data_IF_913678043162
#
_entry.id   IF_913678043162
#
_cell.length_a   1.000
_cell.length_b   1.000
_cell.length_c   1.000
_cell.angle_alpha   90.00
_cell.angle_beta   90.00
_cell.angle_gamma   90.00
#
_symmetry.space_group_name_H-M   'P 1'
#
loop_
_entity.id
_entity.type
_entity.pdbx_description
1 polymer ?
2 water ?
#
# COMPACT_ATOMS: atom_id res chain seq x y z
N UNK A 5 -6.64 -15.75 -7.71
CA UNK A 5 -5.22 -16.02 -7.43
C UNK A 5 -4.30 -15.02 -8.08
N UNK A 6 -3.01 -15.16 -7.79
CA UNK A 6 -2.02 -14.24 -8.28
C UNK A 6 -0.90 -15.02 -8.99
N UNK A 7 -0.32 -14.41 -10.02
CA UNK A 7 0.76 -15.00 -10.82
C UNK A 7 2.05 -14.69 -10.09
N UNK A 8 2.60 -15.71 -9.42
CA UNK A 8 3.82 -15.54 -8.63
C UNK A 8 5.11 -15.45 -9.48
N UNK A 9 4.99 -15.64 -10.79
CA UNK A 9 6.08 -15.40 -11.75
C UNK A 9 6.16 -13.90 -12.07
N UNK A 10 5.08 -13.16 -11.78
CA UNK A 10 5.01 -11.71 -12.07
C UNK A 10 5.18 -10.93 -10.78
N UNK A 11 4.47 -11.36 -9.75
CA UNK A 11 4.50 -10.72 -8.43
C UNK A 11 5.31 -11.59 -7.50
N UNK A 12 6.44 -11.06 -7.06
CA UNK A 12 7.40 -11.79 -6.23
C UNK A 12 8.33 -10.77 -5.57
N UNK A 13 9.02 -11.14 -4.48
CA UNK A 13 9.92 -10.24 -3.76
C UNK A 13 11.22 -9.97 -4.51
N UNK A 14 11.76 -8.76 -4.36
CA UNK A 14 13.09 -8.50 -4.88
C UNK A 14 14.14 -9.12 -3.96
N UNK A 15 15.35 -9.26 -4.48
CA UNK A 15 16.43 -9.72 -3.65
C UNK A 15 16.72 -8.70 -2.55
N UNK A 16 16.64 -7.41 -2.88
CA UNK A 16 17.01 -6.32 -1.96
C UNK A 16 15.98 -5.20 -2.10
N UNK A 17 15.06 -5.15 -1.15
CA UNK A 17 14.02 -4.13 -1.13
C UNK A 17 14.58 -2.72 -0.99
N UNK A 18 15.54 -2.51 -0.09
CA UNK A 18 16.12 -1.18 0.06
C UNK A 18 16.69 -0.66 -1.24
N UNK A 19 17.30 -1.54 -2.03
CA UNK A 19 17.91 -1.13 -3.31
C UNK A 19 16.80 -0.86 -4.35
N UNK A 20 15.75 -1.69 -4.36
CA UNK A 20 14.64 -1.46 -5.29
C UNK A 20 13.98 -0.10 -5.02
N UNK A 21 13.83 0.25 -3.74
CA UNK A 21 13.31 1.57 -3.40
C UNK A 21 14.27 2.67 -3.86
N UNK A 22 15.57 2.51 -3.59
CA UNK A 22 16.53 3.52 -4.05
C UNK A 22 16.44 3.75 -5.56
N UNK A 23 16.21 2.69 -6.32
CA UNK A 23 16.20 2.80 -7.79
C UNK A 23 15.03 3.62 -8.29
N UNK A 24 14.01 3.84 -7.45
CA UNK A 24 12.86 4.69 -7.85
C UNK A 24 13.17 6.19 -7.83
N UNK A 25 14.29 6.56 -7.22
CA UNK A 25 14.75 7.95 -7.16
C UNK A 25 13.71 8.88 -6.55
N UNK A 26 13.16 8.45 -5.43
CA UNK A 26 12.26 9.32 -4.68
C UNK A 26 12.73 9.42 -3.24
N UNK A 27 12.35 10.50 -2.57
CA UNK A 27 12.89 10.72 -1.23
C UNK A 27 12.49 9.67 -0.19
N UNK A 28 13.37 9.45 0.77
CA UNK A 28 13.16 8.52 1.86
C UNK A 28 13.89 7.22 1.66
N UNK A 29 13.78 6.36 2.66
CA UNK A 29 14.45 5.07 2.64
C UNK A 29 13.52 3.86 2.57
N UNK A 30 12.27 4.05 3.00
CA UNK A 30 11.28 2.96 3.09
C UNK A 30 9.97 3.50 2.60
N UNK A 31 9.22 2.66 1.89
CA UNK A 31 7.98 3.07 1.29
C UNK A 31 6.72 2.35 1.69
N UNK A 32 5.65 3.11 1.63
CA UNK A 32 4.27 2.66 1.84
C UNK A 32 3.51 3.01 0.58
N UNK A 33 2.70 2.12 0.02
CA UNK A 33 1.97 2.42 -1.17
C UNK A 33 0.49 2.07 -1.14
N UNK A 34 -0.25 2.76 -2.01
CA UNK A 34 -1.63 2.45 -2.30
C UNK A 34 -1.76 2.42 -3.83
N UNK A 35 -2.38 1.37 -4.33
CA UNK A 35 -2.50 1.12 -5.76
C UNK A 35 -3.91 1.30 -6.27
N UNK A 36 -4.02 1.81 -7.48
CA UNK A 36 -5.29 1.87 -8.15
C UNK A 36 -5.79 3.27 -8.33
N UNK A 37 -7.00 3.33 -8.84
CA UNK A 37 -7.61 4.60 -9.16
C UNK A 37 -7.72 5.50 -7.92
N UNK A 38 -7.51 6.79 -8.14
CA UNK A 38 -7.62 7.79 -7.08
C UNK A 38 -9.07 8.27 -7.09
N UNK A 39 -9.80 7.87 -6.06
CA UNK A 39 -11.24 8.14 -5.98
C UNK A 39 -11.65 7.95 -4.55
N UNK A 40 -12.61 8.73 -4.06
CA UNK A 40 -12.95 8.63 -2.64
C UNK A 40 -13.40 7.23 -2.23
N UNK A 41 -14.19 6.56 -3.06
CA UNK A 41 -14.64 5.21 -2.72
C UNK A 41 -13.52 4.19 -2.63
N UNK A 42 -12.35 4.52 -3.18
CA UNK A 42 -11.17 3.62 -3.08
C UNK A 42 -10.41 3.83 -1.78
N UNK A 43 -10.80 4.83 -0.99
CA UNK A 43 -10.14 5.11 0.28
C UNK A 43 -8.88 5.91 0.19
N UNK A 44 -8.64 6.55 -0.95
CA UNK A 44 -7.42 7.31 -1.10
C UNK A 44 -7.30 8.45 -0.07
N UNK A 45 -8.43 9.01 0.34
CA UNK A 45 -8.40 10.03 1.35
C UNK A 45 -8.00 9.49 2.73
N UNK A 46 -8.53 8.32 3.13
CA UNK A 46 -8.12 7.78 4.42
C UNK A 46 -6.63 7.44 4.38
N UNK A 47 -6.14 7.03 3.22
CA UNK A 47 -4.70 6.77 3.10
C UNK A 47 -3.88 8.03 3.28
N UNK A 48 -4.24 9.10 2.56
CA UNK A 48 -3.49 10.35 2.68
C UNK A 48 -3.56 10.91 4.11
N UNK A 49 -4.75 10.90 4.70
CA UNK A 49 -4.90 11.41 6.06
C UNK A 49 -4.06 10.57 7.04
N UNK A 50 -4.06 9.26 6.84
CA UNK A 50 -3.25 8.38 7.71
C UNK A 50 -1.74 8.67 7.52
N UNK A 51 -1.35 8.88 6.28
CA UNK A 51 0.05 9.17 5.98
C UNK A 51 0.47 10.48 6.58
N UNK A 52 -0.42 11.47 6.59
CA UNK A 52 -0.09 12.77 7.16
C UNK A 52 0.15 12.66 8.67
N UNK A 53 -0.67 11.89 9.36
CA UNK A 53 -0.48 11.64 10.79
C UNK A 53 0.82 10.85 11.02
N UNK A 54 1.00 9.78 10.25
CA UNK A 54 2.10 8.87 10.51
C UNK A 54 3.47 9.43 10.16
N UNK A 55 3.56 10.04 9.01
CA UNK A 55 4.86 10.39 8.47
C UNK A 55 5.49 11.59 9.14
N UNK A 56 4.71 12.39 9.86
CA UNK A 56 5.31 13.44 10.68
C UNK A 56 6.25 12.80 11.70
N UNK A 57 5.88 11.61 12.17
CA UNK A 57 6.63 10.88 13.16
C UNK A 57 7.87 10.12 12.64
N UNK A 58 7.85 9.75 11.35
CA UNK A 58 8.90 8.92 10.76
C UNK A 58 9.51 9.50 9.48
N UNK A 59 10.51 10.36 9.65
CA UNK A 59 11.11 11.04 8.51
C UNK A 59 11.71 10.19 7.41
N UNK A 60 12.11 8.96 7.69
CA UNK A 60 12.72 8.09 6.68
C UNK A 60 11.70 7.33 5.81
N UNK A 61 10.42 7.50 6.12
CA UNK A 61 9.35 6.81 5.42
C UNK A 61 8.63 7.73 4.46
N UNK A 62 8.20 7.15 3.35
CA UNK A 62 7.52 7.89 2.29
C UNK A 62 6.31 7.10 1.82
N UNK A 63 5.22 7.77 1.56
CA UNK A 63 4.02 7.18 1.03
C UNK A 63 3.91 7.53 -0.44
N UNK A 64 3.51 6.57 -1.28
CA UNK A 64 3.32 6.77 -2.70
C UNK A 64 1.93 6.33 -3.11
N UNK A 65 1.30 7.14 -3.94
CA UNK A 65 0.01 6.81 -4.50
C UNK A 65 0.30 6.41 -5.95
N UNK A 66 0.08 5.13 -6.25
CA UNK A 66 0.34 4.52 -7.55
C UNK A 66 -1.00 4.38 -8.28
N UNK A 67 -1.32 5.33 -9.15
CA UNK A 67 -2.57 5.29 -9.92
C UNK A 67 -2.93 6.70 -10.33
N UNK A 68 -4.05 6.85 -11.01
CA UNK A 68 -4.46 8.19 -11.40
C UNK A 68 -5.91 8.42 -11.17
N UNK A 69 -6.27 9.69 -11.20
CA UNK A 69 -7.62 10.12 -11.07
C UNK A 69 -8.18 10.27 -12.48
N UNK A 70 -9.37 9.76 -12.71
CA UNK A 70 -10.06 10.01 -13.98
C UNK A 70 -10.58 11.45 -13.94
N UNK A 71 -11.03 11.98 -15.09
CA UNK A 71 -11.48 13.39 -15.10
C UNK A 71 -12.47 13.79 -14.00
N UNK A 72 -13.43 12.94 -13.68
CA UNK A 72 -14.41 13.30 -12.68
C UNK A 72 -13.83 13.42 -11.28
N UNK A 73 -12.64 12.87 -11.05
CA UNK A 73 -11.97 12.91 -9.77
C UNK A 73 -10.68 13.75 -9.72
N UNK A 74 -10.42 14.54 -10.75
CA UNK A 74 -9.25 15.42 -10.72
C UNK A 74 -9.32 16.44 -9.55
N UNK A 75 -10.52 16.92 -9.24
CA UNK A 75 -10.69 17.84 -8.13
C UNK A 75 -10.30 17.19 -6.81
N UNK A 76 -10.68 15.92 -6.66
CA UNK A 76 -10.37 15.14 -5.46
C UNK A 76 -8.87 14.96 -5.29
N UNK A 77 -8.19 14.64 -6.37
CA UNK A 77 -6.75 14.49 -6.33
C UNK A 77 -6.09 15.84 -5.95
N UNK A 78 -6.58 16.95 -6.50
CA UNK A 78 -6.04 18.27 -6.14
C UNK A 78 -6.20 18.56 -4.64
N UNK A 79 -7.36 18.19 -4.08
CA UNK A 79 -7.59 18.42 -2.65
C UNK A 79 -6.62 17.58 -1.84
N UNK A 80 -6.39 16.33 -2.24
CA UNK A 80 -5.40 15.51 -1.54
C UNK A 80 -4.00 16.13 -1.58
N UNK A 81 -3.62 16.62 -2.76
CA UNK A 81 -2.30 17.27 -2.90
C UNK A 81 -2.19 18.49 -2.00
N UNK A 82 -3.27 19.27 -1.91
CA UNK A 82 -3.32 20.40 -1.00
C UNK A 82 -3.17 20.01 0.44
N UNK A 83 -3.86 18.95 0.86
CA UNK A 83 -3.76 18.49 2.25
C UNK A 83 -2.30 18.18 2.58
N UNK A 84 -1.62 17.49 1.68
CA UNK A 84 -0.21 17.16 1.88
C UNK A 84 0.67 18.41 2.00
N UNK A 85 0.45 19.35 1.08
CA UNK A 85 1.24 20.59 1.06
C UNK A 85 0.99 21.40 2.33
N UNK A 86 -0.27 21.53 2.71
CA UNK A 86 -0.57 22.29 3.93
C UNK A 86 -0.01 21.63 5.21
N UNK A 87 0.15 20.31 5.19
CA UNK A 87 0.77 19.59 6.32
C UNK A 87 2.31 19.68 6.29
N UNK A 88 2.88 20.25 5.23
CA UNK A 88 4.34 20.33 5.08
C UNK A 88 4.99 18.99 4.78
N UNK A 89 4.25 18.09 4.11
CA UNK A 89 4.73 16.74 3.83
C UNK A 89 4.94 16.38 2.38
N UNK A 90 5.13 17.37 1.50
CA UNK A 90 5.30 17.05 0.08
C UNK A 90 6.62 16.33 -0.26
N UNK A 91 7.54 16.23 0.70
CA UNK A 91 8.72 15.37 0.53
C UNK A 91 8.53 13.95 0.99
N UNK A 92 7.37 13.64 1.55
CA UNK A 92 7.10 12.31 2.07
C UNK A 92 5.83 11.66 1.53
N UNK A 93 5.00 12.39 0.79
CA UNK A 93 3.76 11.85 0.23
C UNK A 93 3.73 12.27 -1.22
N UNK A 94 3.89 11.29 -2.11
CA UNK A 94 4.17 11.50 -3.56
C UNK A 94 3.16 10.79 -4.45
N UNK A 95 2.57 11.51 -5.40
CA UNK A 95 1.65 10.93 -6.36
C UNK A 95 2.47 10.58 -7.57
N UNK A 96 2.57 9.29 -7.87
CA UNK A 96 3.39 8.82 -8.99
C UNK A 96 2.66 8.98 -10.31
N UNK A 97 3.39 9.34 -11.35
CA UNK A 97 2.80 9.52 -12.68
C UNK A 97 2.50 8.19 -13.36
N UNK A 98 1.49 8.19 -14.23
CA UNK A 98 1.12 6.98 -14.98
C UNK A 98 2.20 6.53 -15.95
N UNK A 99 2.41 5.22 -16.05
CA UNK A 99 3.29 4.63 -17.06
C UNK A 99 2.55 3.42 -17.62
N UNK A 100 2.68 3.19 -18.92
CA UNK A 100 1.99 2.09 -19.57
C UNK A 100 2.68 0.74 -19.33
N UNK A 101 4.01 0.77 -19.23
CA UNK A 101 4.82 -0.45 -19.09
C UNK A 101 4.24 -1.51 -18.11
N UNK A 102 4.25 -2.75 -18.60
CA UNK A 102 3.73 -3.95 -17.93
C UNK A 102 4.26 -4.25 -16.52
N UNK A 103 5.56 -4.02 -16.31
CA UNK A 103 6.20 -4.35 -15.04
C UNK A 103 6.39 -3.19 -14.08
N UNK A 104 5.98 -1.98 -14.45
CA UNK A 104 6.15 -0.88 -13.53
C UNK A 104 5.50 -1.29 -12.22
N UNK A 105 4.22 -1.63 -12.32
CA UNK A 105 3.44 -2.03 -11.15
C UNK A 105 4.10 -3.13 -10.29
N UNK A 106 4.34 -4.33 -10.86
CA UNK A 106 5.06 -5.36 -10.06
C UNK A 106 6.36 -4.83 -9.43
N UNK A 107 7.07 -3.95 -10.14
CA UNK A 107 8.31 -3.41 -9.59
C UNK A 107 8.02 -2.52 -8.39
N UNK A 108 6.88 -1.85 -8.39
CA UNK A 108 6.54 -1.00 -7.24
C UNK A 108 6.29 -1.84 -6.01
N UNK A 109 5.58 -2.96 -6.15
CA UNK A 109 5.38 -3.82 -4.98
C UNK A 109 6.73 -4.24 -4.41
N UNK A 110 7.68 -4.52 -5.30
CA UNK A 110 9.03 -4.94 -4.87
C UNK A 110 9.82 -3.87 -4.13
N UNK A 111 9.42 -2.61 -4.29
CA UNK A 111 10.09 -1.50 -3.64
C UNK A 111 9.45 -1.11 -2.31
N UNK A 112 8.25 -1.64 -2.01
CA UNK A 112 7.48 -1.18 -0.84
C UNK A 112 7.49 -2.12 0.34
N UNK A 113 7.65 -1.57 1.56
CA UNK A 113 7.54 -2.36 2.77
C UNK A 113 6.11 -2.64 3.18
N UNK A 114 5.23 -1.66 2.94
CA UNK A 114 3.82 -1.76 3.40
C UNK A 114 2.94 -1.36 2.26
N UNK A 115 1.83 -2.05 2.09
CA UNK A 115 0.79 -1.68 1.12
C UNK A 115 -0.52 -1.56 1.86
N UNK A 116 -1.25 -0.47 1.54
CA UNK A 116 -2.58 -0.24 2.09
C UNK A 116 -3.63 -0.45 1.03
N UNK A 117 -4.66 -1.24 1.35
CA UNK A 117 -5.78 -1.51 0.45
C UNK A 117 -6.98 -0.96 1.20
N UNK A 118 -7.37 0.28 0.90
CA UNK A 118 -8.33 1.05 1.70
C UNK A 118 -9.73 1.15 1.10
N UNK A 119 -10.02 0.34 0.10
CA UNK A 119 -11.30 0.48 -0.61
C UNK A 119 -12.49 0.31 0.31
N UNK A 120 -13.51 1.12 0.10
CA UNK A 120 -14.70 1.01 0.92
C UNK A 120 -15.51 -0.24 0.62
N UNK A 121 -15.62 -0.56 -0.66
CA UNK A 121 -16.49 -1.66 -1.14
C UNK A 121 -15.98 -2.42 -2.33
N UNK A 122 -15.38 -1.72 -3.28
CA UNK A 122 -14.94 -2.33 -4.54
C UNK A 122 -13.66 -3.11 -4.38
N UNK A 123 -13.55 -4.18 -5.17
CA UNK A 123 -12.38 -5.04 -5.19
C UNK A 123 -12.60 -6.49 -5.03
N UNK A 124 -11.66 -7.27 -5.58
CA UNK A 124 -11.63 -8.70 -5.43
C UNK A 124 -10.38 -9.16 -4.66
N UNK A 125 -9.75 -8.26 -3.94
CA UNK A 125 -8.56 -8.62 -3.16
C UNK A 125 -7.27 -8.80 -3.92
N UNK A 126 -7.28 -8.56 -5.23
CA UNK A 126 -6.08 -8.81 -6.02
C UNK A 126 -4.86 -8.00 -5.62
N UNK A 127 -5.01 -6.70 -5.36
CA UNK A 127 -3.84 -5.94 -4.90
C UNK A 127 -3.34 -6.34 -3.48
N UNK A 128 -4.21 -6.84 -2.57
CA UNK A 128 -3.70 -7.47 -1.35
C UNK A 128 -2.89 -8.72 -1.70
N UNK A 129 -3.41 -9.57 -2.58
CA UNK A 129 -2.67 -10.77 -2.98
C UNK A 129 -1.36 -10.44 -3.67
N UNK A 130 -1.37 -9.44 -4.55
CA UNK A 130 -0.16 -9.04 -5.27
C UNK A 130 0.89 -8.54 -4.26
N UNK A 131 0.44 -7.75 -3.30
CA UNK A 131 1.33 -7.21 -2.26
C UNK A 131 1.90 -8.34 -1.40
N UNK A 132 1.06 -9.26 -0.98
CA UNK A 132 1.50 -10.39 -0.16
C UNK A 132 2.45 -11.29 -0.91
N UNK A 133 2.18 -11.52 -2.18
CA UNK A 133 3.09 -12.33 -3.03
C UNK A 133 4.46 -11.66 -3.15
N UNK A 134 4.49 -10.35 -2.98
CA UNK A 134 5.74 -9.61 -3.05
C UNK A 134 6.38 -9.41 -1.69
N UNK A 135 5.80 -10.01 -0.65
CA UNK A 135 6.28 -9.90 0.71
C UNK A 135 6.22 -8.47 1.27
N UNK A 136 5.18 -7.76 0.85
CA UNK A 136 4.81 -6.47 1.47
C UNK A 136 3.89 -6.77 2.64
N UNK A 137 3.99 -6.01 3.73
CA UNK A 137 3.01 -6.14 4.83
C UNK A 137 1.75 -5.41 4.40
N UNK A 138 0.57 -6.00 4.55
CA UNK A 138 -0.67 -5.39 4.08
C UNK A 138 -1.59 -4.99 5.21
N UNK A 139 -2.11 -3.77 5.04
CA UNK A 139 -3.19 -3.23 5.86
C UNK A 139 -4.36 -3.07 4.91
N UNK A 140 -5.50 -3.66 5.24
CA UNK A 140 -6.64 -3.65 4.33
C UNK A 140 -7.96 -3.53 5.04
N UNK A 141 -8.93 -2.97 4.32
CA UNK A 141 -10.33 -3.07 4.71
C UNK A 141 -10.85 -4.47 4.28
N UNK A 142 -12.08 -4.78 4.68
CA UNK A 142 -12.77 -6.02 4.25
C UNK A 142 -12.77 -6.12 2.72
N UNK A 143 -13.12 -5.03 2.06
CA UNK A 143 -13.10 -4.97 0.58
C UNK A 143 -11.69 -5.16 0.02
N UNK A 144 -10.73 -4.47 0.63
CA UNK A 144 -9.35 -4.52 0.19
C UNK A 144 -8.72 -5.89 0.19
N UNK A 145 -9.23 -6.76 1.04
CA UNK A 145 -8.71 -8.13 1.15
C UNK A 145 -9.83 -9.19 1.03
N UNK A 146 -10.76 -8.88 0.13
CA UNK A 146 -11.87 -9.78 -0.25
C UNK A 146 -11.38 -11.09 -0.88
N UNK A 147 -11.92 -12.26 -0.52
CA UNK A 147 -12.88 -12.50 0.53
C UNK A 147 -12.16 -13.15 1.72
N UNK A 148 -12.07 -12.40 2.81
CA UNK A 148 -11.44 -12.83 4.06
C UNK A 148 -10.05 -13.48 3.92
N UNK A 149 -9.19 -12.84 3.15
CA UNK A 149 -7.81 -13.32 2.94
C UNK A 149 -6.94 -13.17 4.19
N UNK A 150 -7.14 -12.09 4.91
CA UNK A 150 -6.28 -11.73 6.04
C UNK A 150 -6.82 -12.15 7.39
N UNK A 151 -5.92 -12.66 8.22
CA UNK A 151 -6.16 -12.89 9.64
C UNK A 151 -5.41 -11.78 10.35
N UNK A 152 -6.14 -10.88 11.02
CA UNK A 152 -5.54 -9.72 11.65
C UNK A 152 -4.44 -10.11 12.63
N UNK A 153 -3.30 -9.42 12.52
CA UNK A 153 -2.11 -9.62 13.35
C UNK A 153 -1.36 -10.92 13.08
N UNK A 154 -1.80 -11.69 12.08
CA UNK A 154 -1.09 -12.90 11.70
C UNK A 154 -0.45 -12.68 10.33
N UNK A 155 -1.24 -12.38 9.32
CA UNK A 155 -0.71 -12.23 7.95
C UNK A 155 -1.05 -10.92 7.30
N UNK A 156 -1.50 -9.98 8.10
CA UNK A 156 -1.82 -8.63 7.66
C UNK A 156 -2.66 -7.99 8.74
N UNK A 157 -3.21 -6.82 8.41
CA UNK A 157 -4.10 -6.13 9.34
C UNK A 157 -5.36 -5.79 8.64
N UNK A 158 -6.41 -5.75 9.45
CA UNK A 158 -7.72 -5.35 8.97
C UNK A 158 -8.12 -4.05 9.66
N UNK A 159 -8.68 -3.16 8.89
CA UNK A 159 -9.22 -1.91 9.42
C UNK A 159 -10.63 -1.73 8.92
N UNK A 160 -11.40 -0.94 9.66
CA UNK A 160 -12.70 -0.54 9.14
C UNK A 160 -12.53 0.42 7.98
N UNK A 161 -13.44 0.41 7.00
CA UNK A 161 -13.43 1.44 5.97
C UNK A 161 -13.69 2.80 6.58
N UNK A 162 -13.27 3.84 5.88
CA UNK A 162 -13.52 5.24 6.25
C UNK A 162 -12.91 5.63 7.59
N UNK A 163 -11.78 5.01 7.95
CA UNK A 163 -11.09 5.31 9.23
C UNK A 163 -9.59 5.52 9.11
N UNK A 164 -9.24 6.74 8.76
CA UNK A 164 -7.86 7.11 8.60
C UNK A 164 -7.02 6.80 9.85
N UNK A 165 -7.53 7.08 11.04
CA UNK A 165 -6.74 6.85 12.24
C UNK A 165 -6.44 5.35 12.44
N UNK A 166 -7.37 4.47 12.09
CA UNK A 166 -7.10 3.04 12.22
C UNK A 166 -5.94 2.64 11.29
N UNK A 167 -5.91 3.17 10.07
CA UNK A 167 -4.79 2.91 9.16
C UNK A 167 -3.49 3.45 9.77
N UNK A 168 -3.52 4.69 10.28
CA UNK A 168 -2.33 5.25 10.89
C UNK A 168 -1.80 4.42 12.03
N UNK A 169 -2.70 3.93 12.88
CA UNK A 169 -2.27 3.10 14.01
C UNK A 169 -1.54 1.85 13.53
N UNK A 170 -2.03 1.25 12.45
CA UNK A 170 -1.35 0.06 11.92
C UNK A 170 -0.01 0.40 11.26
N UNK A 171 0.03 1.51 10.55
CA UNK A 171 1.29 1.94 9.96
C UNK A 171 2.32 2.18 11.07
N UNK A 172 1.92 2.96 12.07
CA UNK A 172 2.78 3.29 13.24
C UNK A 172 3.44 2.02 13.78
N UNK A 173 2.58 1.03 14.08
CA UNK A 173 2.98 -0.29 14.64
C UNK A 173 3.92 -1.08 13.76
N UNK A 174 3.66 -1.12 12.46
CA UNK A 174 4.52 -1.83 11.51
C UNK A 174 5.85 -1.13 11.29
N UNK A 175 5.86 0.19 11.32
CA UNK A 175 7.10 0.93 11.14
C UNK A 175 7.93 0.85 12.42
N UNK A 176 7.28 0.91 13.57
CA UNK A 176 8.04 0.90 14.81
C UNK A 176 8.55 -0.43 15.28
N UNK A 177 7.94 -1.51 14.80
CA UNK A 177 8.39 -2.88 15.11
C UNK A 177 8.68 -3.64 13.85
N UNK A 178 9.90 -3.47 13.36
CA UNK A 178 10.29 -4.08 12.10
C UNK A 178 10.28 -5.60 12.16
N UNK A 179 10.62 -6.19 13.31
CA UNK A 179 10.60 -7.65 13.39
C UNK A 179 9.17 -8.15 13.20
N UNK A 180 8.21 -7.45 13.78
CA UNK A 180 6.82 -7.84 13.61
C UNK A 180 6.40 -7.66 12.16
N UNK A 181 6.80 -6.53 11.57
CA UNK A 181 6.45 -6.26 10.17
C UNK A 181 6.94 -7.37 9.26
N UNK A 182 8.19 -7.75 9.44
CA UNK A 182 8.75 -8.80 8.57
C UNK A 182 8.06 -10.15 8.77
N UNK A 183 7.67 -10.46 9.99
CA UNK A 183 6.95 -11.70 10.25
C UNK A 183 5.55 -11.71 9.64
N UNK A 184 4.83 -10.60 9.78
CA UNK A 184 3.51 -10.45 9.18
C UNK A 184 3.61 -10.62 7.66
N UNK A 185 4.61 -9.94 7.07
CA UNK A 185 4.80 -9.98 5.62
C UNK A 185 5.13 -11.40 5.12
N UNK A 186 6.04 -12.07 5.82
CA UNK A 186 6.39 -13.43 5.49
C UNK A 186 5.17 -14.35 5.63
N UNK A 187 4.38 -14.19 6.68
CA UNK A 187 3.22 -15.02 6.84
C UNK A 187 2.23 -14.81 5.68
N UNK A 188 2.05 -13.56 5.26
CA UNK A 188 1.16 -13.27 4.10
C UNK A 188 1.68 -13.93 2.82
N UNK A 189 3.00 -13.82 2.63
CA UNK A 189 3.65 -14.47 1.49
C UNK A 189 3.42 -16.00 1.51
N UNK A 190 3.63 -16.61 2.68
CA UNK A 190 3.47 -18.05 2.82
C UNK A 190 2.04 -18.47 2.48
N UNK A 191 1.07 -17.69 2.93
CA UNK A 191 -0.30 -18.00 2.67
C UNK A 191 -0.63 -17.91 1.19
N UNK A 192 -0.24 -16.81 0.54
CA UNK A 192 -0.65 -16.64 -0.85
C UNK A 192 0.08 -17.57 -1.81
N UNK A 193 1.35 -17.87 -1.54
CA UNK A 193 2.09 -18.78 -2.43
C UNK A 193 1.61 -20.23 -2.27
N UNK A 194 0.91 -20.52 -1.17
CA UNK A 194 0.37 -21.85 -0.92
C UNK A 194 -1.06 -21.97 -1.40
N UNK A 195 -1.90 -20.98 -1.06
CA UNK A 195 -3.34 -21.09 -1.28
C UNK A 195 -3.92 -20.27 -2.45
N UNK A 196 -3.21 -19.25 -2.91
CA UNK A 196 -3.73 -18.38 -3.95
C UNK A 196 -2.76 -18.24 -5.14
N UNK A 197 -1.94 -19.27 -5.37
CA UNK A 197 -0.99 -19.27 -6.48
C UNK A 197 -1.71 -19.82 -7.70
N UNK A 198 -1.66 -19.10 -8.83
CA UNK A 198 -2.35 -19.55 -10.07
C UNK A 198 -1.77 -20.86 -10.61
N UNK A 199 -0.45 -21.03 -10.47
CA UNK A 199 0.23 -22.24 -10.98
C UNK A 199 0.62 -23.25 -9.89
#
# INVERSE_FOLDING_TARGET
SNAHGVDTQVFYPAENRQQQWQDKKIPGKYGIGIFGRIRKTKGTQEFIEAAIVTLKKYPDWTAVVIGEATPRDLDFKKELEQKVKQAGLDKQIIFIGFIADSNEIPSWYRALDIVVCASHKEGFGLPALEAMASKCAVIATKAGAWPEIIVDDENGYLVEPKSSQQIADKLDMLISDSKLRYKIAQNGYDLVTTKYKIQNEAEGIQQVYDRLLAKKRS
#
